data_IF_289047240737
#
_entry.id   IF_289047240737
#
_cell.length_a   1.000
_cell.length_b   1.000
_cell.length_c   1.000
_cell.angle_alpha   90.00
_cell.angle_beta   90.00
_cell.angle_gamma   90.00
#
_symmetry.space_group_name_H-M   'P 1'
#
loop_
_entity.id
_entity.type
_entity.pdbx_description
1 polymer ?
#
# COMPACT_ATOMS: atom_id res chain seq x y z
N UNK A 1 -2.13 -55.68 -44.99
CA UNK A 1 -1.39 -55.23 -46.20
C UNK A 1 -1.51 -53.74 -46.07
N UNK A 2 0.16 -53.34 -46.19
CA UNK A 2 1.25 -52.91 -46.88
C UNK A 2 1.29 -51.72 -47.57
N UNK A 3 1.72 -50.95 -48.09
CA UNK A 3 3.40 -50.82 -47.79
C UNK A 3 3.66 -49.34 -48.02
N UNK A 4 4.79 -49.21 -47.23
CA UNK A 4 6.30 -48.51 -47.29
C UNK A 4 6.61 -47.36 -48.04
N UNK A 5 7.76 -47.35 -48.03
CA UNK A 5 8.63 -45.72 -48.12
C UNK A 5 8.56 -44.50 -47.17
N UNK A 6 9.69 -44.39 -46.39
CA UNK A 6 11.09 -43.80 -46.52
C UNK A 6 11.34 -42.35 -47.19
N UNK A 7 12.00 -41.81 -46.79
CA UNK A 7 13.13 -41.57 -45.72
C UNK A 7 13.35 -40.97 -44.47
N UNK A 8 14.40 -41.30 -43.87
CA UNK A 8 15.53 -40.81 -42.91
C UNK A 8 16.46 -39.88 -43.40
N UNK A 9 17.50 -39.32 -43.06
CA UNK A 9 18.31 -39.90 -41.57
C UNK A 9 18.96 -38.49 -40.96
N UNK A 10 19.94 -38.66 -40.04
CA UNK A 10 19.96 -39.35 -38.84
C UNK A 10 21.19 -38.85 -37.55
N UNK A 11 20.64 -39.12 -36.69
CA UNK A 11 21.88 -39.08 -35.62
C UNK A 11 22.03 -37.68 -35.14
N UNK A 12 23.51 -37.44 -34.17
CA UNK A 12 23.46 -38.44 -32.85
C UNK A 12 23.36 -37.69 -31.70
N UNK A 13 23.16 -37.99 -30.54
CA UNK A 13 23.60 -37.88 -28.80
C UNK A 13 24.60 -37.84 -28.31
N UNK A 14 24.87 -37.72 -27.09
CA UNK A 14 25.76 -37.63 -26.17
C UNK A 14 27.19 -36.41 -26.29
N UNK A 15 28.10 -36.25 -25.31
CA UNK A 15 27.33 -36.42 -23.61
C UNK A 15 28.12 -35.76 -22.99
N UNK A 16 28.30 -35.36 -21.47
CA UNK A 16 29.04 -35.19 -20.27
C UNK A 16 30.49 -34.50 -20.21
N UNK A 17 30.65 -33.83 -19.14
CA UNK A 17 31.89 -33.43 -18.32
C UNK A 17 32.73 -32.62 -18.16
N UNK A 18 32.88 -31.55 -17.25
CA UNK A 18 33.88 -30.46 -16.53
C UNK A 18 35.37 -30.97 -16.78
N UNK A 19 35.87 -29.94 -17.21
CA UNK A 19 37.34 -30.08 -16.82
C UNK A 19 37.85 -28.83 -16.56
N UNK A 20 38.95 -28.90 -15.64
CA UNK A 20 39.41 -27.74 -15.10
C UNK A 20 40.18 -26.56 -15.20
N UNK A 21 40.70 -25.79 -14.97
CA UNK A 21 42.05 -25.07 -14.87
C UNK A 21 43.13 -25.21 -14.29
N UNK A 22 44.32 -25.55 -15.56
CA UNK A 22 45.60 -26.11 -14.56
C UNK A 22 46.17 -23.80 -14.53
N UNK A 23 46.87 -24.03 -13.55
CA UNK A 23 47.94 -22.51 -13.08
C UNK A 23 49.21 -23.53 -13.18
N UNK A 24 49.89 -22.63 -13.77
CA UNK A 24 51.72 -23.18 -14.10
C UNK A 24 52.27 -22.17 -14.19
N UNK A 25 53.43 -21.57 -13.63
CA UNK A 25 54.36 -20.93 -14.19
C UNK A 25 55.86 -21.36 -14.22
N UNK A 26 56.28 -20.57 -16.00
CA UNK A 26 57.69 -20.52 -16.00
C UNK A 26 58.02 -19.10 -17.08
N UNK A 27 58.64 -18.28 -16.95
CA UNK A 27 60.07 -17.81 -17.03
C UNK A 27 60.55 -18.34 -18.18
N UNK A 28 60.81 -17.42 -19.14
CA UNK A 28 62.37 -17.64 -19.91
C UNK A 28 62.44 -16.29 -20.49
N UNK A 29 64.14 -15.28 -20.41
CA UNK A 29 64.86 -14.60 -19.76
C UNK A 29 64.95 -13.17 -20.70
N UNK A 30 65.18 -12.29 -20.10
CA UNK A 30 65.34 -10.63 -20.62
C UNK A 30 66.70 -10.33 -21.32
N UNK A 31 66.86 -11.24 -22.67
CA UNK A 31 68.03 -10.89 -23.31
C UNK A 31 67.53 -10.54 -24.78
N UNK A 32 66.77 -10.24 -25.65
CA UNK A 32 66.85 -9.45 -26.58
C UNK A 32 66.20 -7.89 -26.79
N UNK A 33 66.96 -7.05 -26.44
CA UNK A 33 66.80 -5.37 -26.36
C UNK A 33 67.28 -4.60 -27.65
N UNK A 34 66.64 -4.23 -28.75
CA UNK A 34 66.96 -3.47 -29.60
C UNK A 34 67.09 -2.24 -29.66
N UNK A 35 68.08 -1.55 -29.46
CA UNK A 35 68.58 -0.50 -29.53
C UNK A 35 67.39 0.55 -30.10
N UNK A 36 67.32 1.72 -29.17
CA UNK A 36 66.42 3.03 -29.61
C UNK A 36 66.55 3.65 -31.06
N UNK A 37 66.21 3.42 -31.51
CA UNK A 37 65.82 4.30 -33.13
C UNK A 37 64.50 5.52 -33.01
N UNK A 38 64.64 6.59 -33.04
CA UNK A 38 63.55 7.78 -32.57
C UNK A 38 62.99 7.69 -33.73
N UNK A 39 61.58 6.96 -33.75
CA UNK A 39 60.52 6.92 -34.41
C UNK A 39 59.45 8.82 -34.10
N UNK A 40 59.35 9.30 -35.08
CA UNK A 40 58.59 10.38 -35.15
C UNK A 40 57.08 10.96 -34.72
N UNK A 41 56.62 11.44 -34.13
CA UNK A 41 55.41 10.99 -33.66
C UNK A 41 54.29 11.35 -34.95
N UNK A 42 54.35 10.36 -35.50
CA UNK A 42 53.11 10.71 -36.52
C UNK A 42 51.27 9.94 -35.67
N UNK A 43 50.81 11.49 -35.30
CA UNK A 43 49.22 12.00 -34.74
C UNK A 43 48.72 11.62 -35.72
N UNK A 44 47.86 10.11 -35.92
CA UNK A 44 46.78 10.03 -36.65
C UNK A 44 45.88 10.68 -35.95
N UNK A 45 45.18 11.43 -36.84
CA UNK A 45 43.82 12.23 -36.76
C UNK A 45 42.84 11.59 -37.44
N UNK A 46 41.98 10.76 -36.76
CA UNK A 46 41.09 10.05 -37.09
C UNK A 46 40.43 10.56 -37.47
N UNK A 47 39.64 11.28 -38.91
CA UNK A 47 38.83 11.95 -39.48
C UNK A 47 37.39 11.30 -39.29
N UNK A 48 36.45 12.13 -38.38
CA UNK A 48 35.50 12.32 -37.67
C UNK A 48 34.66 12.14 -38.74
N UNK A 49 33.85 10.71 -39.36
CA UNK A 49 33.11 10.61 -39.69
C UNK A 49 31.37 11.56 -39.28
N UNK A 50 30.99 12.42 -39.74
CA UNK A 50 29.92 12.97 -38.81
C UNK A 50 28.94 11.85 -38.76
N UNK A 51 28.80 11.77 -37.25
CA UNK A 51 27.50 10.52 -36.95
C UNK A 51 26.24 11.65 -37.19
N UNK A 52 25.60 10.73 -38.20
CA UNK A 52 24.25 11.05 -38.90
C UNK A 52 23.65 11.17 -37.62
N UNK A 53 22.76 12.54 -37.25
CA UNK A 53 22.22 13.41 -36.90
C UNK A 53 21.19 12.39 -36.16
N UNK A 54 20.93 11.19 -35.33
CA UNK A 54 20.42 10.45 -34.46
C UNK A 54 19.07 11.39 -33.90
N UNK A 55 18.25 11.55 -34.49
CA UNK A 55 16.54 12.61 -34.10
C UNK A 55 16.40 12.13 -33.10
N UNK A 56 16.86 13.28 -32.18
CA UNK A 56 16.42 13.42 -30.37
C UNK A 56 15.16 13.22 -30.93
N UNK A 57 14.71 11.95 -30.35
CA UNK A 57 13.20 11.92 -30.01
C UNK A 57 12.86 12.98 -28.59
N UNK A 58 12.18 13.64 -29.18
CA UNK A 58 11.73 14.59 -27.91
C UNK A 58 10.69 13.87 -26.89
N UNK A 59 11.15 13.14 -25.60
CA UNK A 59 11.13 12.41 -24.41
C UNK A 59 9.76 13.22 -24.27
N UNK A 60 8.36 12.43 -24.48
CA UNK A 60 7.30 12.88 -24.22
C UNK A 60 7.26 13.72 -22.35
N UNK A 61 6.53 14.67 -22.50
CA UNK A 61 6.85 15.18 -21.14
C UNK A 61 5.77 14.61 -20.09
N UNK A 62 6.55 14.10 -19.18
CA UNK A 62 5.78 13.37 -17.91
C UNK A 62 5.75 14.12 -17.11
N UNK A 63 4.30 14.18 -16.68
CA UNK A 63 4.30 15.12 -15.37
C UNK A 63 4.58 14.66 -14.12
N UNK A 64 5.01 15.39 -13.06
CA UNK A 64 5.74 15.21 -12.09
C UNK A 64 4.70 14.97 -10.92
N UNK A 65 3.58 15.75 -10.88
CA UNK A 65 2.59 15.72 -10.09
C UNK A 65 1.37 14.49 -10.34
N UNK A 66 0.64 14.26 -9.66
CA UNK A 66 -0.89 13.72 -10.10
C UNK A 66 -1.53 15.05 -10.79
N UNK A 67 -2.51 14.36 -11.65
CA UNK A 67 -3.94 15.18 -12.23
C UNK A 67 -4.53 15.87 -11.30
N UNK A 68 -4.68 17.12 -10.97
CA UNK A 68 -5.21 18.20 -10.10
C UNK A 68 -6.20 18.83 -11.13
N UNK A 69 -7.88 18.90 -10.92
CA UNK A 69 -8.58 19.14 -11.51
C UNK A 69 -8.64 20.56 -11.05
N UNK A 70 -9.34 21.81 -11.96
CA UNK A 70 -9.91 22.66 -11.03
C UNK A 70 -11.24 22.83 -10.41
N UNK A 71 -11.29 23.38 -9.14
CA UNK A 71 -12.72 23.12 -8.42
C UNK A 71 -13.66 24.50 -8.72
N UNK A 72 -13.23 25.49 -9.35
CA UNK A 72 -13.63 26.61 -9.23
C UNK A 72 -15.54 26.75 -9.93
N UNK A 73 -15.19 25.44 -10.57
CA UNK A 73 -16.65 25.09 -11.78
C UNK A 73 -17.31 23.81 -11.01
N UNK A 74 -16.74 23.18 -10.24
CA UNK A 74 -17.09 21.98 -9.42
C UNK A 74 -18.57 22.25 -8.51
N UNK A 75 -19.63 21.85 -8.48
CA UNK A 75 -20.61 21.94 -7.46
C UNK A 75 -20.51 21.06 -6.22
N UNK A 76 -20.25 21.94 -4.98
CA UNK A 76 -20.21 21.36 -3.89
C UNK A 76 -21.23 21.38 -3.00
N UNK A 77 -21.26 20.48 -2.01
CA UNK A 77 -22.71 20.52 -1.27
C UNK A 77 -22.01 20.89 0.20
N UNK A 78 -22.80 21.21 1.38
CA UNK A 78 -22.42 20.61 2.77
C UNK A 78 -22.58 19.26 3.28
N UNK A 79 -22.37 19.27 4.23
CA UNK A 79 -22.14 17.98 4.85
C UNK A 79 -23.66 17.26 5.22
N UNK A 80 -24.21 18.57 5.66
CA UNK A 80 -26.18 17.76 5.63
C UNK A 80 -26.74 17.66 3.88
N UNK A 81 -26.34 18.31 3.27
CA UNK A 81 -27.25 17.83 1.79
C UNK A 81 -26.78 17.10 1.35
N UNK A 82 -25.14 16.44 1.23
CA UNK A 82 -24.57 15.45 1.29
C UNK A 82 -25.18 13.72 1.71
N UNK A 83 -24.84 14.13 2.73
CA UNK A 83 -25.45 12.71 3.81
C UNK A 83 -27.24 12.94 3.14
N UNK A 84 -28.11 13.54 2.92
CA UNK A 84 -29.51 13.36 2.71
C UNK A 84 -29.31 13.18 1.21
N UNK A 85 -28.21 13.56 0.11
CA UNK A 85 -28.06 12.32 -1.21
C UNK A 85 -28.17 11.57 -0.86
N UNK A 86 -26.85 11.19 -0.14
CA UNK A 86 -25.82 9.65 -0.09
C UNK A 86 -27.46 8.70 0.51
N UNK A 87 -27.88 9.48 1.66
CA UNK A 87 -29.11 8.25 2.54
C UNK A 87 -30.16 7.52 1.18
N UNK A 88 -30.73 9.01 0.35
CA UNK A 88 -31.65 8.87 -0.73
C UNK A 88 -30.97 7.32 -2.40
N UNK A 89 -29.87 7.64 -2.05
CA UNK A 89 -29.25 6.57 -3.04
C UNK A 89 -29.01 4.86 -1.92
N UNK A 90 -29.44 5.15 -0.69
CA UNK A 90 -29.06 3.80 0.08
C UNK A 90 -30.33 2.89 0.67
N UNK A 91 -31.46 3.89 0.23
CA UNK A 91 -32.75 3.27 0.96
C UNK A 91 -32.62 1.82 0.22
N UNK A 92 -33.09 1.04 1.73
CA UNK A 92 -33.22 0.12 1.84
C UNK A 92 -31.79 -1.31 1.72
N UNK A 93 -30.85 -0.35 1.71
CA UNK A 93 -29.52 -1.16 2.95
C UNK A 93 -29.76 -1.10 4.04
N UNK A 94 -28.83 -1.97 4.31
CA UNK A 94 -28.24 -2.18 6.21
C UNK A 94 -28.02 -0.81 6.23
N UNK A 95 -28.53 -0.29 7.08
CA UNK A 95 -28.00 0.96 8.11
C UNK A 95 -26.85 0.77 8.68
N UNK A 96 -26.56 -0.46 8.95
CA UNK A 96 -25.39 -0.51 10.21
C UNK A 96 -24.04 -1.48 9.15
N UNK A 97 -24.60 -1.68 7.80
CA UNK A 97 -23.22 -1.90 7.13
C UNK A 97 -22.94 -1.44 5.87
N UNK A 98 -23.63 -0.47 5.45
CA UNK A 98 -23.43 0.57 4.52
C UNK A 98 -22.50 1.62 5.23
N UNK A 99 -21.45 1.93 5.14
CA UNK A 99 -20.50 2.97 5.26
C UNK A 99 -20.52 4.12 4.28
N UNK A 100 -19.75 5.32 4.85
CA UNK A 100 -19.59 6.74 4.70
C UNK A 100 -18.16 6.41 4.16
N UNK A 101 -17.50 6.78 3.46
CA UNK A 101 -16.35 6.56 2.68
C UNK A 101 -15.56 7.93 2.49
N UNK A 102 -14.58 8.27 2.80
CA UNK A 102 -14.08 9.75 2.69
C UNK A 102 -12.82 9.46 1.97
N UNK A 103 -12.74 10.06 0.91
CA UNK A 103 -11.83 10.13 -0.34
C UNK A 103 -10.77 11.54 0.16
N UNK A 104 -9.66 11.67 0.63
CA UNK A 104 -9.19 13.03 0.51
C UNK A 104 -7.78 13.01 -0.20
N UNK A 105 -8.16 13.95 -1.62
CA UNK A 105 -7.36 14.05 -2.93
C UNK A 105 -6.13 14.93 -2.48
N UNK A 106 -4.90 14.94 -2.20
CA UNK A 106 -4.01 15.25 -1.76
C UNK A 106 -3.15 16.47 -3.45
N UNK A 107 -2.67 17.17 -3.20
CA UNK A 107 -1.40 17.76 -4.00
C UNK A 107 -0.62 17.15 -3.53
N UNK A 108 -0.05 16.69 -4.70
CA UNK A 108 1.41 15.60 -4.32
C UNK A 108 2.02 15.41 -5.61
N UNK A 109 3.19 14.80 -5.32
CA UNK A 109 4.12 14.45 -6.43
C UNK A 109 4.50 12.60 -6.54
N UNK A 110 4.44 12.27 -7.52
CA UNK A 110 4.31 10.75 -8.25
C UNK A 110 5.58 10.43 -7.19
N UNK A 111 6.63 11.23 -7.49
CA UNK A 111 7.80 11.23 -6.65
C UNK A 111 7.96 11.48 -5.14
N UNK A 112 7.02 10.94 -3.81
CA UNK A 112 7.66 11.40 -2.47
C UNK A 112 7.16 10.47 -1.32
N UNK A 113 7.17 10.43 -0.37
CA UNK A 113 6.87 9.78 0.76
C UNK A 113 5.45 9.61 0.54
N UNK A 114 4.96 8.32 1.28
CA UNK A 114 3.55 8.28 1.06
C UNK A 114 3.03 8.44 2.87
N UNK A 115 1.62 8.81 2.76
CA UNK A 115 1.05 8.59 4.16
C UNK A 115 0.70 7.64 4.79
N UNK A 116 0.94 7.03 5.75
CA UNK A 116 0.75 5.84 6.19
C UNK A 116 0.37 5.95 8.11
N UNK A 117 -0.79 6.23 8.06
CA UNK A 117 -0.89 6.77 9.82
C UNK A 117 -1.96 5.57 10.27
N UNK A 118 -2.85 6.08 11.48
CA UNK A 118 -3.94 5.22 12.49
C UNK A 118 -4.69 6.82 12.85
N UNK A 119 -5.73 6.62 12.93
CA UNK A 119 -6.84 7.52 13.25
C UNK A 119 -7.67 6.18 14.68
N UNK A 120 -7.95 7.27 16.01
CA UNK A 120 -8.97 6.51 16.48
C UNK A 120 -10.02 7.49 16.04
N UNK A 121 -10.94 7.28 15.44
CA UNK A 121 -12.66 8.19 15.30
C UNK A 121 -13.18 8.48 16.55
N UNK A 122 -13.72 9.37 17.27
CA UNK A 122 -14.53 9.60 17.98
C UNK A 122 -15.88 9.08 17.93
N UNK A 123 -16.25 8.31 17.13
CA UNK A 123 -17.69 7.70 17.00
C UNK A 123 -16.89 6.55 16.26
N UNK A 124 -16.62 5.41 16.97
CA UNK A 124 -16.28 4.45 15.95
C UNK A 124 -17.13 3.23 14.74
N UNK A 125 -16.67 3.40 13.44
CA UNK A 125 -16.83 2.69 12.45
C UNK A 125 -17.15 1.02 12.45
N UNK A 126 -17.87 0.33 12.43
CA UNK A 126 -18.45 -0.96 12.62
C UNK A 126 -17.29 -1.69 11.49
N UNK A 127 -16.57 -2.26 11.60
CA UNK A 127 -14.90 -2.73 10.72
C UNK A 127 -14.93 -4.11 11.18
N UNK A 128 -14.89 -5.11 10.22
CA UNK A 128 -14.54 -6.53 10.39
C UNK A 128 -13.11 -6.66 9.98
N UNK A 129 -12.64 -6.90 11.80
CA UNK A 129 -11.52 -6.99 12.00
C UNK A 129 -11.35 -8.25 12.77
N UNK A 130 -10.81 -9.06 12.00
CA UNK A 130 -10.26 -10.14 12.38
C UNK A 130 -8.43 -10.39 12.84
N UNK A 131 -7.92 -9.40 13.79
CA UNK A 131 -6.88 -9.61 14.55
C UNK A 131 -6.48 -11.31 15.33
N UNK A 132 -4.77 -11.47 14.49
CA UNK A 132 -4.45 -12.74 14.97
C UNK A 132 -2.97 -11.84 15.71
N UNK A 133 -2.97 -13.13 16.51
CA UNK A 133 -1.68 -12.62 17.34
C UNK A 133 -0.98 -13.81 17.52
N UNK A 134 0.63 -13.97 16.95
CA UNK A 134 1.49 -14.95 17.17
C UNK A 134 2.32 -14.58 18.71
N UNK A 135 1.99 -15.23 19.27
CA UNK A 135 3.11 -15.79 20.80
C UNK A 135 3.28 -17.18 21.09
N UNK A 136 4.23 -17.50 21.76
CA UNK A 136 4.05 -19.04 21.91
C UNK A 136 3.22 -19.49 22.79
N UNK A 137 2.73 -20.81 21.73
CA UNK A 137 1.72 -21.79 22.54
C UNK A 137 1.55 -22.36 23.92
N UNK A 138 0.55 -22.32 24.63
CA UNK A 138 0.02 -22.11 25.98
C UNK A 138 0.47 -20.87 26.82
N UNK A 139 1.38 -20.17 26.32
CA UNK A 139 1.29 -19.10 27.30
C UNK A 139 0.23 -18.01 27.84
N UNK A 140 0.56 -17.72 29.15
CA UNK A 140 -0.33 -16.68 29.43
C UNK A 140 -1.28 -15.15 28.84
N UNK A 141 0.01 -14.89 27.67
CA UNK A 141 -0.36 -13.90 26.86
C UNK A 141 -0.92 -14.47 25.66
N UNK A 142 -1.06 -16.04 25.42
CA UNK A 142 -2.22 -16.36 24.37
C UNK A 142 -3.62 -16.60 25.12
N UNK A 143 -3.90 -17.11 26.27
CA UNK A 143 -4.84 -16.52 26.96
C UNK A 143 -5.26 -15.69 27.39
N UNK A 144 -4.50 -14.53 27.44
CA UNK A 144 -4.70 -12.89 27.71
C UNK A 144 -5.31 -12.02 26.01
N UNK A 145 -4.61 -12.36 24.90
CA UNK A 145 -4.72 -12.67 23.85
C UNK A 145 -6.60 -12.84 23.51
N UNK A 146 -6.66 -13.93 23.77
CA UNK A 146 -8.14 -15.01 23.32
C UNK A 146 -9.29 -13.87 23.89
N UNK A 147 -9.42 -13.76 25.67
CA UNK A 147 -9.79 -12.85 26.09
C UNK A 147 -10.03 -11.36 25.67
N UNK A 148 -8.73 -10.92 25.43
CA UNK A 148 -9.22 -9.76 24.50
C UNK A 148 -9.87 -9.86 23.02
N UNK A 149 -10.42 -11.04 22.34
CA UNK A 149 -10.98 -10.66 20.99
C UNK A 149 -10.19 -11.17 20.13
N UNK A 150 -8.90 -11.61 20.32
CA UNK A 150 -7.92 -11.88 19.07
C UNK A 150 -8.86 -13.19 18.47
N UNK A 151 -9.10 -13.48 17.61
CA UNK A 151 -9.69 -14.18 16.59
C UNK A 151 -8.85 -15.59 16.62
N UNK A 152 -7.54 -15.23 16.19
CA UNK A 152 -6.57 -16.74 16.22
C UNK A 152 -5.48 -16.24 17.09
N UNK A 153 -5.06 -17.42 18.23
CA UNK A 153 -3.77 -17.02 18.78
C UNK A 153 -3.01 -18.34 19.10
N UNK A 154 -1.89 -18.21 18.62
CA UNK A 154 -1.01 -19.70 18.89
C UNK A 154 0.56 -19.06 17.95
N UNK A 155 1.19 -19.94 17.58
CA UNK A 155 2.84 -20.05 16.95
C UNK A 155 2.85 -21.01 15.66
N UNK A 156 2.89 -21.86 15.77
CA UNK A 156 3.10 -23.09 14.90
C UNK A 156 2.33 -23.90 14.05
N UNK A 157 1.05 -23.55 15.20
CA UNK A 157 -0.32 -23.61 14.60
C UNK A 157 -0.80 -23.22 13.75
N UNK A 158 -0.88 -21.75 13.89
CA UNK A 158 -1.30 -20.60 13.22
C UNK A 158 -0.51 -19.85 11.77
N UNK A 159 0.70 -20.21 12.11
CA UNK A 159 1.65 -20.51 10.90
C UNK A 159 1.16 -21.71 9.98
N UNK A 160 0.63 -22.85 10.02
CA UNK A 160 -0.08 -23.96 9.27
C UNK A 160 -1.01 -23.26 8.69
N UNK A 161 -2.29 -23.26 9.46
CA UNK A 161 -3.93 -22.61 8.83
C UNK A 161 -3.53 -21.63 8.10
N UNK A 162 -2.55 -20.39 8.15
CA UNK A 162 -2.31 -19.59 7.14
C UNK A 162 -1.96 -19.68 6.46
N UNK A 163 -1.07 -21.08 6.13
CA UNK A 163 -0.79 -21.04 4.55
C UNK A 163 -1.89 -21.80 4.22
N UNK A 164 -2.63 -22.76 4.54
CA UNK A 164 -3.89 -23.16 4.49
C UNK A 164 -4.65 -22.50 3.81
N UNK A 165 -4.69 -21.16 4.48
CA UNK A 165 -5.80 -20.39 3.63
C UNK A 165 -7.29 -20.26 4.22
N UNK A 166 -6.92 -21.07 5.38
CA UNK A 166 -8.21 -21.02 6.37
C UNK A 166 -8.58 -19.88 7.21
N UNK A 167 -7.90 -19.28 7.39
CA UNK A 167 -7.96 -18.06 8.51
C UNK A 167 -8.06 -16.48 7.18
N UNK A 168 -9.01 -15.88 7.22
CA UNK A 168 -9.38 -14.79 7.32
C UNK A 168 -8.72 -13.69 8.40
N UNK A 169 -7.93 -13.14 8.00
CA UNK A 169 -6.68 -11.66 8.92
C UNK A 169 -6.54 -10.75 8.33
N UNK A 170 -7.50 -10.10 8.89
CA UNK A 170 -7.44 -8.20 8.61
C UNK A 170 -5.95 -7.65 9.29
N UNK A 171 -5.94 -8.45 10.42
CA UNK A 171 -4.26 -7.69 10.29
C UNK A 171 -3.98 -8.70 11.44
N UNK A 172 -2.17 -8.67 11.74
CA UNK A 172 -1.37 -9.63 12.61
C UNK A 172 -0.29 -9.16 12.80
N UNK A 173 -0.56 -8.72 14.68
CA UNK A 173 0.20 -8.86 15.97
C UNK A 173 1.21 -10.10 16.45
N UNK A 174 2.75 -9.79 16.38
CA UNK A 174 3.46 -10.56 16.63
C UNK A 174 3.94 -10.15 18.29
N UNK A 175 4.55 -11.07 18.81
CA UNK A 175 5.06 -11.01 20.25
C UNK A 175 6.76 -11.03 19.72
N UNK A 176 7.62 -10.13 20.57
CA UNK A 176 8.88 -10.21 20.05
C UNK A 176 9.97 -11.86 20.12
N UNK A 177 9.67 -12.47 21.25
CA UNK A 177 9.92 -13.44 21.54
C UNK A 177 9.59 -14.71 20.42
N UNK A 178 8.37 -14.50 19.71
CA UNK A 178 7.89 -15.37 18.34
C UNK A 178 8.78 -14.80 16.93
N UNK A 179 8.96 -13.98 17.20
CA UNK A 179 9.76 -13.03 15.72
C UNK A 179 10.75 -13.69 14.69
N UNK A 180 11.81 -14.49 15.81
CA UNK A 180 12.54 -15.26 15.14
C UNK A 180 11.98 -16.27 14.72
N UNK A 181 11.00 -17.34 15.34
CA UNK A 181 10.05 -18.20 14.77
C UNK A 181 9.55 -17.85 13.69
N UNK A 182 8.79 -16.51 13.15
CA UNK A 182 8.21 -16.23 12.20
C UNK A 182 9.22 -15.58 10.89
N UNK A 183 10.54 -15.03 11.13
CA UNK A 183 11.65 -15.46 10.34
C UNK A 183 11.74 -16.74 9.58
N UNK A 184 12.04 -17.40 10.76
CA UNK A 184 12.26 -19.17 10.61
C UNK A 184 11.24 -19.69 9.21
N UNK A 185 10.19 -19.37 9.63
CA UNK A 185 8.79 -19.80 8.53
C UNK A 185 8.35 -19.40 7.55
N UNK A 186 9.40 -18.71 6.84
CA UNK A 186 9.11 -18.24 5.91
C UNK A 186 7.92 -17.42 4.73
N UNK A 187 7.06 -16.94 6.03
CA UNK A 187 5.84 -16.13 5.91
C UNK A 187 5.87 -15.45 4.22
N UNK A 188 6.81 -15.04 4.43
CA UNK A 188 6.99 -14.04 3.48
C UNK A 188 6.15 -14.02 2.01
N UNK A 189 6.10 -15.31 1.57
CA UNK A 189 5.75 -15.50 0.05
C UNK A 189 3.08 -15.20 0.56
N UNK A 190 3.60 -15.34 1.14
CA UNK A 190 1.90 -15.66 1.54
C UNK A 190 0.96 -14.16 2.70
N UNK A 191 2.24 -14.03 3.03
CA UNK A 191 1.63 -12.40 4.15
C UNK A 191 2.11 -11.48 3.41
N UNK A 192 3.21 -11.48 2.55
CA UNK A 192 4.06 -10.25 1.71
C UNK A 192 2.57 -9.39 0.79
N UNK A 193 1.70 -10.49 -0.14
CA UNK A 193 0.91 -9.93 -0.98
C UNK A 193 -0.13 -9.26 -0.14
N UNK A 194 -0.63 -10.22 0.56
CA UNK A 194 -1.66 -9.45 1.34
C UNK A 194 -1.70 -8.48 2.49
N UNK A 195 -0.08 -8.07 2.53
CA UNK A 195 0.13 -6.66 3.47
C UNK A 195 -0.06 -6.60 5.09
N UNK A 196 -0.07 -8.01 5.33
CA UNK A 196 -0.40 -8.52 6.90
C UNK A 196 0.47 -8.74 7.68
N UNK A 197 2.61 -9.21 6.97
CA UNK A 197 3.44 -8.89 7.44
C UNK A 197 4.13 -8.10 8.76
N UNK A 198 4.38 -9.02 9.75
CA UNK A 198 4.60 -8.09 10.76
C UNK A 198 5.82 -7.36 10.78
N UNK A 199 5.86 -5.73 11.24
CA UNK A 199 7.30 -5.20 11.34
C UNK A 199 7.46 -4.48 12.66
N UNK A 200 8.95 -4.05 12.71
CA UNK A 200 8.85 -3.36 13.72
C UNK A 200 9.00 -1.82 13.08
N UNK A 201 8.96 -1.81 11.64
CA UNK A 201 8.71 -0.23 11.14
C UNK A 201 6.98 0.36 11.29
N UNK A 202 6.04 -1.00 11.02
CA UNK A 202 4.56 -0.79 11.33
C UNK A 202 4.26 -0.73 12.70
N UNK A 203 5.01 -1.01 13.70
CA UNK A 203 5.12 -0.92 14.96
C UNK A 203 3.93 -2.65 15.57
N UNK A 204 4.00 -3.66 14.72
CA UNK A 204 3.38 -4.90 14.76
C UNK A 204 4.22 -5.78 15.69
N UNK A 205 5.26 -5.88 15.74
CA UNK A 205 6.32 -6.75 16.73
C UNK A 205 6.63 -5.57 17.59
N UNK A 206 5.74 -6.10 18.71
CA UNK A 206 6.10 -5.67 20.28
C UNK A 206 5.94 -6.77 21.74
N UNK A 207 6.81 -6.40 22.25
CA UNK A 207 6.42 -6.91 24.18
C UNK A 207 4.80 -6.76 24.11
N UNK A 208 4.44 -5.67 24.18
CA UNK A 208 3.06 -5.01 24.82
C UNK A 208 2.15 -5.40 23.51
N UNK A 209 1.59 -6.77 23.74
CA UNK A 209 0.52 -7.45 22.78
C UNK A 209 -0.83 -6.78 22.78
N UNK A 210 -1.48 -6.64 23.93
CA UNK A 210 -2.58 -6.55 25.03
C UNK A 210 -2.61 -5.06 24.57
N UNK A 211 -2.06 -4.41 24.89
CA UNK A 211 -1.93 -2.73 24.53
C UNK A 211 -2.08 -2.60 23.36
N UNK A 212 -1.42 -2.88 22.37
CA UNK A 212 -1.69 -2.73 20.81
C UNK A 212 -3.08 -3.47 20.03
N UNK A 213 -3.37 -5.11 20.73
CA UNK A 213 -4.56 -5.32 20.10
C UNK A 213 -5.79 -4.50 20.58
N UNK A 214 -5.51 -4.05 21.63
CA UNK A 214 -6.79 -2.45 22.24
C UNK A 214 -6.60 -1.49 21.34
N UNK A 215 -5.24 -0.69 20.86
CA UNK A 215 -4.92 0.28 20.39
C UNK A 215 -5.69 -0.25 18.67
N UNK A 216 -5.24 -1.49 17.98
CA UNK A 216 -5.85 -1.87 16.79
C UNK A 216 -6.74 -1.98 16.53
N UNK A 217 -8.11 -2.95 17.79
CA UNK A 217 -9.50 -2.64 17.36
C UNK A 217 -10.18 -1.45 17.63
N UNK A 218 -9.43 -0.28 18.40
CA UNK A 218 -10.51 0.80 17.99
C UNK A 218 -9.54 2.05 16.92
N UNK A 219 -8.65 1.53 16.59
CA UNK A 219 -8.20 2.63 15.19
C UNK A 219 -7.97 2.29 14.22
N UNK A 220 -7.97 3.19 13.37
CA UNK A 220 -8.68 2.96 12.04
C UNK A 220 -6.83 3.22 11.17
N UNK A 221 -6.40 2.12 10.38
CA UNK A 221 -5.46 2.51 9.43
C UNK A 221 -6.26 3.00 8.09
N UNK A 222 -5.37 3.92 7.75
CA UNK A 222 -5.24 4.74 6.40
C UNK A 222 -3.79 4.23 5.73
N UNK A 223 -4.00 4.23 4.31
CA UNK A 223 -2.86 4.83 3.41
C UNK A 223 -3.20 5.43 2.34
N UNK A 224 -2.39 6.40 2.07
CA UNK A 224 -2.39 6.65 0.43
C UNK A 224 -2.20 6.01 -0.51
N UNK A 225 -2.68 5.98 -1.32
CA UNK A 225 -2.74 5.68 -3.24
C UNK A 225 -2.77 6.62 -4.03
N UNK A 226 -2.19 6.62 -4.88
CA UNK A 226 -2.44 7.84 -6.16
C UNK A 226 -2.51 9.16 -5.98
N UNK A 227 -1.83 9.48 -4.76
CA UNK A 227 -2.26 11.13 -4.13
C UNK A 227 -3.89 10.68 -3.55
N UNK A 228 -4.23 9.71 -2.97
CA UNK A 228 -5.58 10.35 -2.43
C UNK A 228 -5.64 9.13 -1.62
N UNK A 229 -6.24 9.53 -0.03
CA UNK A 229 -6.09 8.96 0.95
C UNK A 229 -7.59 8.71 1.26
N UNK A 230 -7.97 7.20 1.67
CA UNK A 230 -9.17 6.74 2.11
C UNK A 230 -9.59 5.97 3.07
N UNK A 231 -10.82 6.17 3.65
CA UNK A 231 -11.19 5.80 4.98
C UNK A 231 -12.57 6.00 5.46
N UNK A 232 -13.19 5.15 5.51
CA UNK A 232 -14.56 4.82 6.48
C UNK A 232 -14.74 5.72 7.21
N UNK A 233 -15.50 6.81 7.33
CA UNK A 233 -15.81 7.68 8.56
C UNK A 233 -16.92 7.91 8.56
N UNK A 234 -17.85 6.61 8.83
CA UNK A 234 -19.28 6.42 9.55
C UNK A 234 -19.73 5.49 8.59
N UNK A 235 -21.12 4.96 9.44
CA UNK A 235 -22.41 4.28 8.75
C UNK A 235 -23.37 5.09 8.44
N UNK A 236 -24.43 4.43 7.28
CA UNK A 236 -25.70 5.13 6.97
C UNK A 236 -26.63 5.37 8.59
N UNK A 237 -26.48 4.57 9.32
CA UNK A 237 -27.23 5.06 10.57
C UNK A 237 -26.61 5.93 11.50
N UNK A 238 -25.56 6.67 11.20
CA UNK A 238 -24.86 7.59 12.14
C UNK A 238 -25.86 9.13 11.83
N UNK A 239 -25.66 9.98 13.08
CA UNK A 239 -26.47 11.34 12.76
C UNK A 239 -25.18 12.30 12.32
N UNK A 240 -25.76 13.29 11.73
CA UNK A 240 -24.92 14.31 11.03
C UNK A 240 -23.99 14.73 11.89
N UNK A 241 -24.04 15.19 12.96
CA UNK A 241 -22.98 15.32 14.12
C UNK A 241 -22.23 14.74 14.43
N UNK A 242 -22.57 13.13 14.77
CA UNK A 242 -21.41 12.07 14.66
C UNK A 242 -20.49 12.03 13.80
N UNK A 243 -20.99 12.09 12.44
CA UNK A 243 -20.41 12.07 11.22
C UNK A 243 -19.40 13.33 11.14
N UNK A 244 -19.99 14.36 11.58
CA UNK A 244 -19.33 15.59 11.11
C UNK A 244 -17.75 15.47 12.28
N UNK A 245 -18.31 15.18 13.76
CA UNK A 245 -16.91 15.04 14.60
C UNK A 245 -16.03 13.89 13.82
N UNK A 246 -16.39 12.89 13.10
CA UNK A 246 -15.50 12.08 12.55
C UNK A 246 -14.47 12.44 11.29
N UNK A 247 -15.58 13.31 10.51
CA UNK A 247 -15.20 13.84 9.33
C UNK A 247 -13.64 15.08 10.14
N UNK A 248 -14.17 15.46 10.94
CA UNK A 248 -13.16 16.80 11.39
C UNK A 248 -12.31 16.47 11.70
N UNK A 249 -12.15 15.01 12.94
CA UNK A 249 -10.86 14.09 13.39
C UNK A 249 -9.73 13.98 12.12
N UNK A 250 -10.84 13.31 11.27
CA UNK A 250 -9.67 12.82 10.12
C UNK A 250 -9.21 13.19 8.97
N UNK A 251 -9.59 14.59 8.43
CA UNK A 251 -9.01 15.80 7.86
C UNK A 251 -8.27 16.46 8.62
N UNK A 252 -8.81 16.69 10.23
CA UNK A 252 -7.38 17.07 10.69
C UNK A 252 -6.31 16.67 10.97
N UNK A 253 -6.31 15.22 10.92
CA UNK A 253 -5.28 14.31 11.09
C UNK A 253 -4.24 14.06 9.94
N UNK A 254 -4.98 13.99 8.74
CA UNK A 254 -4.71 13.99 7.49
C UNK A 254 -3.47 15.07 7.16
N UNK A 255 -4.07 16.37 7.82
CA UNK A 255 -3.45 17.63 7.69
C UNK A 255 -2.52 17.88 8.35
N UNK A 256 -2.41 17.38 9.30
CA UNK A 256 -1.10 16.68 10.56
C UNK A 256 -0.08 16.19 9.92
N UNK A 257 -0.94 14.88 9.59
CA UNK A 257 -0.06 13.96 8.26
C UNK A 257 0.89 14.35 7.67
N UNK A 258 0.50 15.31 7.21
CA UNK A 258 0.95 16.25 5.51
C UNK A 258 1.87 17.36 6.13
N UNK A 259 1.89 17.65 7.15
CA UNK A 259 2.84 18.78 7.88
C UNK A 259 3.52 18.09 8.60
N UNK A 260 3.98 16.82 9.08
CA UNK A 260 4.62 15.82 9.64
C UNK A 260 5.34 15.41 8.59
N UNK A 261 5.70 15.37 7.46
CA UNK A 261 6.12 15.16 6.44
C UNK A 261 7.43 15.99 6.18
N UNK A 262 8.42 15.04 5.48
CA UNK A 262 9.99 15.66 5.07
C UNK A 262 9.49 17.48 4.69
N UNK A 263 10.24 18.25 4.49
CA UNK A 263 10.13 19.36 4.07
C UNK A 263 10.33 19.71 2.34
N UNK A 264 10.67 18.62 2.16
CA UNK A 264 11.20 18.27 0.47
C UNK A 264 10.19 18.34 -0.42
N UNK A 265 8.86 18.23 -0.09
CA UNK A 265 7.42 17.39 -0.79
C UNK A 265 6.74 18.24 0.12
N UNK A 266 5.80 19.36 0.19
CA UNK A 266 4.89 19.92 0.42
C UNK A 266 3.78 19.35 -0.06
N UNK A 267 2.44 18.46 0.64
CA UNK A 267 1.22 18.11 0.57
C UNK A 267 0.32 19.05 0.93
N UNK A 268 -0.66 19.29 0.05
CA UNK A 268 -1.69 19.87 0.76
C UNK A 268 -3.28 19.57 0.38
N UNK A 269 -4.14 19.35 1.13
CA UNK A 269 -5.36 18.95 0.66
C UNK A 269 -6.17 19.51 -0.31
N UNK A 270 -6.30 19.35 -1.24
CA UNK A 270 -6.95 19.74 -2.29
C UNK A 270 -8.81 20.00 -2.63
N UNK A 271 -8.91 18.33 -1.99
CA UNK A 271 -10.39 18.06 -2.31
C UNK A 271 -11.25 16.82 -1.26
N UNK A 272 -12.30 17.33 -1.02
CA UNK A 272 -12.11 16.35 0.00
C UNK A 272 -13.74 15.50 -0.46
N UNK A 273 -13.67 14.65 -1.49
CA UNK A 273 -15.28 13.66 -1.61
C UNK A 273 -15.63 12.49 -0.61
N UNK A 274 -16.88 12.85 -0.49
CA UNK A 274 -17.73 11.88 0.63
C UNK A 274 -18.74 10.85 -0.67
N UNK A 275 -18.62 9.72 -0.36
CA UNK A 275 -19.58 8.51 -0.84
C UNK A 275 -19.97 7.75 -0.31
N UNK A 276 -20.94 6.93 -0.39
CA UNK A 276 -21.53 6.03 0.06
C UNK A 276 -21.09 4.44 -0.52
N UNK A 277 -21.48 3.51 -0.07
CA UNK A 277 -21.09 2.11 -0.34
C UNK A 277 -21.34 1.65 -2.02
N UNK A 278 -22.98 2.75 -1.91
CA UNK A 278 -23.88 2.16 -3.57
C UNK A 278 -23.67 3.64 -4.04
N UNK A 279 -23.69 4.86 -3.55
CA UNK A 279 -24.05 5.93 -4.10
C UNK A 279 -23.06 6.39 -4.72
N UNK A 280 -22.88 7.98 -5.39
CA UNK A 280 -22.16 8.77 -6.19
C UNK A 280 -21.16 9.40 -5.39
N UNK A 281 -20.16 9.69 -5.52
CA UNK A 281 -19.26 11.03 -4.67
C UNK A 281 -19.57 12.54 -4.91
N UNK A 282 -19.61 12.98 -3.73
CA UNK A 282 -20.14 14.17 -3.17
C UNK A 282 -19.50 15.13 -2.89
N UNK A 283 -18.72 16.60 -4.13
CA UNK A 283 -17.74 16.96 -3.03
C UNK A 283 -17.87 17.70 -2.30
N UNK A 284 -17.07 18.25 -0.74
CA UNK A 284 -17.89 18.76 0.26
C UNK A 284 -17.11 20.01 0.28
N UNK A 285 -17.84 20.98 0.48
CA UNK A 285 -17.39 22.62 0.85
C UNK A 285 -16.90 22.82 2.31
N UNK A 286 -17.05 21.87 3.11
CA UNK A 286 -16.58 22.03 4.48
C UNK A 286 -17.94 22.66 5.15
N UNK A 287 -18.56 23.35 4.88
CA UNK A 287 -19.61 23.55 5.23
C UNK A 287 -20.46 22.60 6.30
N UNK A 288 -21.26 22.65 7.23
CA UNK A 288 -21.92 21.43 8.04
C UNK A 288 -23.47 21.84 7.16
N UNK A 289 -24.36 22.82 7.99
CA UNK A 289 -25.47 23.38 7.60
C UNK A 289 -26.23 23.14 6.44
N UNK A 290 -27.05 22.43 6.31
CA UNK A 290 -27.82 22.15 5.08
C UNK A 290 -28.08 23.73 4.30
N UNK A 291 -28.21 23.68 2.89
CA UNK A 291 -28.55 24.99 2.20
C UNK A 291 -29.73 25.42 1.97
N UNK A 292 -30.96 23.92 2.02
CA UNK A 292 -32.37 24.24 2.02
C UNK A 292 -32.80 25.06 3.36
N UNK A 293 -33.67 26.44 3.37
CA UNK A 293 -33.84 27.15 4.56
C UNK A 293 -34.31 26.38 5.49
N UNK A 294 -35.75 25.34 4.96
CA UNK A 294 -36.46 24.45 5.69
C UNK A 294 -36.26 22.92 6.35
N UNK A 295 -34.57 23.04 6.25
CA UNK A 295 -34.30 21.71 6.42
C UNK A 295 -33.51 21.44 7.32
N UNK A 296 -33.70 20.44 8.80
CA UNK A 296 -32.55 21.30 9.99
C UNK A 296 -32.23 19.32 10.28
N UNK A 297 -30.54 19.57 10.45
CA UNK A 297 -30.15 18.19 10.62
C UNK A 297 -30.80 17.16 11.64
N UNK A 298 -31.60 17.47 12.68
CA UNK A 298 -32.33 16.69 13.34
C UNK A 298 -33.40 15.97 12.52
N UNK A 299 -33.88 16.07 11.43
CA UNK A 299 -34.59 15.24 10.48
C UNK A 299 -33.73 14.52 9.51
N UNK A 300 -32.59 14.63 9.55
CA UNK A 300 -31.08 13.73 9.36
C UNK A 300 -31.00 12.61 10.39
N UNK A 301 -31.38 12.74 11.14
CA UNK A 301 -30.88 11.57 12.47
C UNK A 301 -31.19 10.10 12.33
N UNK A 302 -32.47 10.22 11.43
CA UNK A 302 -32.86 8.54 11.22
C UNK A 302 -32.32 8.37 9.67
N UNK A 303 -32.18 7.21 9.60
CA UNK A 303 -31.75 6.06 8.45
C UNK A 303 -33.30 6.31 8.14
N UNK A 304 -33.19 6.64 7.20
CA UNK A 304 -34.93 6.21 6.37
C UNK A 304 -34.97 5.05 5.43
#
# INVERSE_FOLDING_TARGET
MASINQCLASMARLSLSTASRPTLQSAIPRYLAPSVVAAAQQTRNASGRPSGARKREKKKKTFKGFRVDRLDNMQQFSLCDAIRYARAFEVGQNPQTTKYDLAVKLRTLKSGPVIKSRIRLPHPVKSDRRIGVICREGSALAIQAREAGAVAVGEDSLFQAIRDGNLELTSLICDQGSADKLAKANMGRVLGPKGLMPSVRAKTITNNVLGLLKEMAGADNYREKDGVVRLSVGQVGFTPEMLAANVKAFVGQVKSDCAALDDQVNKEVHEVVMSSTHGPGFSLNGGFNPTEEGLTPAMLTSPM
#
